data_IF_121511433307
#
_entry.id   IF_121511433307
#
_cell.length_a   1.000
_cell.length_b   1.000
_cell.length_c   1.000
_cell.angle_alpha   90.00
_cell.angle_beta   90.00
_cell.angle_gamma   90.00
#
_symmetry.space_group_name_H-M   'P 1'
#
loop_
_entity.id
_entity.type
_entity.pdbx_description
1 polymer ?
#
# COMPACT_ATOMS: atom_id res chain seq x y z
N UNK A 1 3.63 -88.42 -0.14
CA UNK A 1 4.68 -88.29 -1.19
C UNK A 1 5.24 -86.62 -1.54
N UNK A 2 6.53 -86.05 -1.31
CA UNK A 2 6.31 -85.02 -0.72
C UNK A 2 7.25 -83.94 -1.85
N UNK A 3 6.63 -82.45 -1.47
CA UNK A 3 7.83 -81.65 -1.84
C UNK A 3 7.88 -81.24 -2.71
N UNK A 4 7.21 -79.61 -3.56
CA UNK A 4 8.32 -78.43 -3.57
C UNK A 4 8.83 -78.57 -5.00
N UNK A 5 8.67 -77.17 -5.78
CA UNK A 5 9.41 -76.01 -5.64
C UNK A 5 9.01 -75.04 -6.71
N UNK A 6 8.85 -73.55 -6.26
CA UNK A 6 9.21 -72.76 -7.35
C UNK A 6 8.33 -72.36 -9.08
N UNK A 7 7.95 -71.06 -9.09
CA UNK A 7 8.07 -70.02 -8.57
C UNK A 7 7.27 -68.47 -9.53
N UNK A 8 7.04 -67.83 -8.93
CA UNK A 8 6.54 -66.37 -9.56
C UNK A 8 7.14 -65.48 -11.00
N UNK A 9 5.48 -65.02 -11.05
CA UNK A 9 5.81 -63.77 -11.98
C UNK A 9 4.44 -62.34 -11.78
N UNK A 10 5.22 -61.43 -11.02
CA UNK A 10 4.50 -60.04 -10.61
C UNK A 10 3.51 -59.52 -11.57
N UNK A 11 2.25 -59.06 -10.95
CA UNK A 11 1.45 -57.91 -10.94
C UNK A 11 1.65 -57.08 -9.95
N UNK A 12 2.36 -56.33 -10.32
CA UNK A 12 2.67 -55.11 -9.02
C UNK A 12 1.42 -54.19 -9.41
N UNK A 13 0.79 -54.49 -7.96
CA UNK A 13 -0.25 -53.25 -8.00
C UNK A 13 0.63 -52.12 -7.97
N UNK A 14 0.26 -51.05 -8.76
CA UNK A 14 0.82 -50.06 -8.82
C UNK A 14 0.00 -48.81 -7.28
N UNK A 15 0.47 -48.73 -6.09
CA UNK A 15 -0.13 -48.20 -4.97
C UNK A 15 0.39 -46.29 -5.43
N UNK A 16 -0.46 -45.67 -6.25
CA UNK A 16 -0.15 -44.61 -6.90
C UNK A 16 -1.29 -43.56 -6.74
N UNK A 17 -2.20 -44.08 -6.21
CA UNK A 17 -4.07 -43.73 -5.97
C UNK A 17 -3.88 -42.55 -5.31
N UNK A 18 -3.13 -42.62 -3.62
CA UNK A 18 -3.37 -42.34 -2.63
C UNK A 18 -2.92 -40.39 -2.87
N UNK A 19 -1.63 -40.10 -3.48
CA UNK A 19 -1.07 -38.76 -3.33
C UNK A 19 -1.97 -38.03 -4.52
N UNK A 20 -2.44 -38.20 -5.89
CA UNK A 20 -3.34 -37.76 -6.61
C UNK A 20 -4.11 -37.47 -6.44
N UNK A 21 -4.88 -37.77 -5.42
CA UNK A 21 -6.72 -37.76 -5.25
C UNK A 21 -6.78 -36.51 -4.15
N UNK A 22 -5.46 -36.80 -3.30
CA UNK A 22 -5.14 -35.54 -2.17
C UNK A 22 -4.62 -34.15 -2.42
N UNK A 23 -3.60 -34.19 -3.80
CA UNK A 23 -3.43 -33.38 -4.88
C UNK A 23 -4.57 -32.55 -5.31
N UNK A 24 -5.86 -33.40 -6.10
CA UNK A 24 -6.79 -33.02 -6.65
C UNK A 24 -8.05 -32.37 -6.04
N UNK A 25 -8.29 -32.74 -4.62
CA UNK A 25 -9.15 -32.23 -3.74
C UNK A 25 -9.27 -31.22 -2.87
N UNK A 26 -7.42 -31.02 -2.85
CA UNK A 26 -6.97 -29.85 -2.30
C UNK A 26 -7.07 -28.80 -3.55
N UNK A 27 -6.83 -29.07 -4.70
CA UNK A 27 -7.33 -27.97 -5.78
C UNK A 27 -8.70 -27.84 -6.22
N UNK A 28 -9.46 -28.70 -5.99
CA UNK A 28 -11.18 -28.37 -5.79
C UNK A 28 -11.54 -27.63 -4.73
N UNK A 29 -10.89 -27.71 -3.68
CA UNK A 29 -11.25 -26.96 -2.64
C UNK A 29 -10.66 -25.74 -2.52
N UNK A 30 -9.70 -25.41 -3.28
CA UNK A 30 -8.99 -24.43 -3.14
C UNK A 30 -9.45 -23.44 -4.38
N UNK A 31 -10.17 -23.94 -5.69
CA UNK A 31 -10.96 -23.27 -6.84
C UNK A 31 -12.49 -23.02 -6.31
N UNK A 32 -12.71 -23.74 -5.27
CA UNK A 32 -14.28 -23.36 -4.29
C UNK A 32 -14.02 -22.39 -3.84
N UNK A 33 -13.33 -22.17 -3.18
CA UNK A 33 -12.89 -21.01 -2.40
C UNK A 33 -12.56 -19.54 -3.30
N UNK A 34 -11.82 -19.67 -4.09
CA UNK A 34 -11.59 -19.00 -5.45
C UNK A 34 -12.85 -18.19 -5.75
N UNK A 35 -13.42 -19.10 -6.27
CA UNK A 35 -14.70 -18.59 -7.07
C UNK A 35 -16.11 -17.86 -5.82
N UNK A 36 -15.60 -18.50 -4.87
CA UNK A 36 -16.85 -17.68 -3.69
C UNK A 36 -16.11 -16.58 -3.24
N UNK A 37 -15.03 -15.95 -3.33
CA UNK A 37 -13.98 -15.14 -3.07
C UNK A 37 -14.60 -14.31 -4.84
N UNK A 38 -14.34 -14.59 -5.66
CA UNK A 38 -14.29 -14.12 -7.06
C UNK A 38 -15.82 -13.59 -6.88
N UNK A 39 -17.10 -14.38 -7.03
CA UNK A 39 -18.63 -14.27 -6.52
C UNK A 39 -19.04 -13.04 -5.18
N UNK A 40 -17.98 -12.87 -3.99
CA UNK A 40 -18.07 -12.28 -3.36
C UNK A 40 -17.69 -10.38 -3.28
N UNK A 41 -16.73 -10.56 -4.38
CA UNK A 41 -15.92 -9.25 -4.77
C UNK A 41 -16.91 -8.68 -5.97
N UNK A 42 -17.77 -9.65 -7.26
CA UNK A 42 -18.70 -9.15 -7.41
C UNK A 42 -20.33 -9.27 -7.13
N UNK A 43 -20.27 -9.39 -5.84
CA UNK A 43 -21.76 -8.43 -5.52
C UNK A 43 -21.75 -7.46 -4.36
N UNK A 44 -20.74 -6.70 -4.50
CA UNK A 44 -20.50 -5.91 -3.85
C UNK A 44 -21.20 -4.68 -3.97
N UNK A 45 -22.33 -4.45 -3.28
CA UNK A 45 -22.96 -3.14 -3.51
C UNK A 45 -21.84 -1.97 -3.24
N UNK A 46 -21.53 -1.10 -4.08
CA UNK A 46 -20.77 0.01 -4.07
C UNK A 46 -21.11 0.85 -2.99
N UNK A 47 -20.04 0.84 -1.74
CA UNK A 47 -20.84 1.63 -0.44
C UNK A 47 -20.42 3.15 -0.98
N UNK A 48 -21.09 4.33 0.03
CA UNK A 48 -21.04 5.69 0.27
C UNK A 48 -19.47 5.75 0.72
N UNK A 49 -18.69 5.13 2.37
CA UNK A 49 -17.41 4.93 1.84
C UNK A 49 -16.40 4.40 0.85
N UNK A 50 -16.98 3.72 -0.16
CA UNK A 50 -15.90 3.30 -1.05
C UNK A 50 -15.59 4.84 -2.25
N UNK A 51 -16.59 5.30 -2.19
CA UNK A 51 -16.30 6.37 -2.79
C UNK A 51 -15.91 7.66 -2.25
N UNK A 52 -15.99 7.90 -0.85
CA UNK A 52 -14.93 8.97 -0.37
C UNK A 52 -13.11 8.20 -0.60
N UNK A 53 -12.98 7.19 -0.40
CA UNK A 53 -11.64 6.74 -0.50
C UNK A 53 -11.44 6.91 -1.96
N UNK A 54 -12.26 6.55 -2.96
CA UNK A 54 -11.93 7.18 -4.53
C UNK A 54 -11.40 8.76 -4.67
N UNK A 55 -12.37 9.12 -3.90
CA UNK A 55 -12.45 11.21 -4.00
C UNK A 55 -10.73 11.31 -3.22
N UNK A 56 -10.32 10.70 -2.48
CA UNK A 56 -9.66 10.86 -1.82
C UNK A 56 -8.18 10.56 -2.46
N UNK A 57 -8.73 9.58 -3.30
CA UNK A 57 -7.40 8.82 -4.17
C UNK A 57 -7.22 9.74 -5.32
N UNK A 58 -7.81 10.66 -6.12
CA UNK A 58 -7.82 11.37 -7.19
C UNK A 58 -7.77 12.79 -6.53
N UNK A 59 -8.05 13.45 -5.58
CA UNK A 59 -7.16 14.58 -4.59
C UNK A 59 -5.67 14.12 -4.94
N UNK A 60 -5.19 12.90 -4.48
CA UNK A 60 -3.69 12.86 -4.48
C UNK A 60 -3.12 12.69 -5.75
N UNK A 61 -4.12 12.71 -6.97
CA UNK A 61 -3.71 12.48 -8.32
C UNK A 61 -3.49 13.79 -8.84
N UNK A 62 -4.64 14.76 -8.10
CA UNK A 62 -4.95 16.04 -8.20
C UNK A 62 -3.54 16.48 -8.09
N UNK A 63 -2.82 16.19 -6.93
CA UNK A 63 -1.71 17.32 -6.20
C UNK A 63 -0.37 16.88 -7.01
N UNK A 64 -0.46 15.38 -7.35
CA UNK A 64 0.59 15.07 -8.13
C UNK A 64 0.65 15.92 -9.60
N UNK A 65 -0.74 15.97 -10.31
CA UNK A 65 -0.72 16.84 -11.88
C UNK A 65 -0.33 18.38 -11.31
N UNK A 66 -0.38 18.38 -9.95
CA UNK A 66 -0.55 20.30 -9.68
C UNK A 66 0.59 19.98 -9.35
N UNK A 67 1.84 19.45 -8.72
CA UNK A 67 3.10 19.46 -8.79
C UNK A 67 3.92 19.13 -10.22
N UNK A 68 3.59 18.88 -10.89
CA UNK A 68 4.16 18.60 -11.99
C UNK A 68 3.65 19.72 -13.33
N UNK A 69 3.10 20.31 -13.02
CA UNK A 69 2.20 21.99 -13.56
C UNK A 69 3.33 22.88 -13.30
N UNK A 70 4.08 23.05 -12.08
CA UNK A 70 4.98 23.37 -11.39
C UNK A 70 5.99 23.60 -12.84
N UNK A 71 6.67 21.95 -12.53
CA UNK A 71 7.85 22.00 -14.03
C UNK A 71 7.70 22.50 -14.96
N UNK A 72 6.30 22.16 -15.40
CA UNK A 72 5.92 22.88 -17.00
C UNK A 72 5.71 24.87 -16.86
N UNK A 73 5.09 25.22 -15.76
CA UNK A 73 4.50 26.81 -15.81
C UNK A 73 6.22 27.26 -14.90
N UNK A 74 7.12 26.95 -14.13
CA UNK A 74 8.06 27.39 -13.35
C UNK A 74 7.48 28.43 -12.77
N UNK A 75 5.79 28.43 -11.93
CA UNK A 75 5.00 28.93 -10.97
C UNK A 75 4.76 28.13 -9.94
N UNK A 76 5.28 29.08 -8.82
CA UNK A 76 5.32 28.40 -7.14
C UNK A 76 3.47 28.22 -6.77
N UNK A 77 2.75 28.68 -7.36
CA UNK A 77 1.65 28.53 -7.32
C UNK A 77 1.15 27.20 -7.14
N UNK A 78 1.37 26.39 -8.18
CA UNK A 78 0.83 24.84 -8.29
C UNK A 78 1.43 24.35 -7.46
N UNK A 79 2.54 24.09 -6.96
CA UNK A 79 2.72 23.84 -5.43
C UNK A 79 2.02 23.69 -4.28
N UNK A 80 1.56 25.06 -3.96
CA UNK A 80 0.50 25.38 -2.80
C UNK A 80 -0.92 24.55 -3.10
N UNK A 81 -1.35 24.90 -4.42
CA UNK A 81 -2.44 23.99 -5.14
C UNK A 81 -1.94 22.30 -4.35
N UNK A 82 -1.13 21.61 -4.98
CA UNK A 82 -0.90 20.51 -4.62
C UNK A 82 -0.66 20.22 -2.99
N UNK A 83 -0.37 20.81 -2.31
CA UNK A 83 -0.62 20.59 -0.91
C UNK A 83 -1.92 20.92 -0.31
N UNK A 84 -2.73 22.35 -0.75
CA UNK A 84 -4.50 21.63 -0.30
C UNK A 84 -4.77 20.59 -1.05
N UNK A 85 -4.26 20.37 -2.15
CA UNK A 85 -5.06 18.48 -2.21
C UNK A 85 -4.58 17.14 -1.31
N UNK A 86 -3.16 17.39 -1.12
CA UNK A 86 -2.64 16.87 -0.11
C UNK A 86 -3.45 16.57 1.30
N UNK A 87 -3.72 17.85 1.38
CA UNK A 87 -3.95 18.20 3.00
C UNK A 87 -5.76 18.06 3.01
N UNK A 88 -6.82 18.11 1.58
CA UNK A 88 -7.46 17.46 1.09
C UNK A 88 -7.27 15.99 1.86
N UNK A 89 -6.84 15.11 1.26
CA UNK A 89 -7.22 13.80 1.46
C UNK A 89 -6.41 13.20 2.64
N UNK A 90 -5.60 14.06 3.30
CA UNK A 90 -5.42 13.87 4.63
C UNK A 90 -7.33 13.84 5.77
N UNK A 91 -7.54 15.07 5.58
CA UNK A 91 -8.70 15.12 5.92
C UNK A 91 -9.90 14.26 5.74
N UNK A 92 -9.88 13.63 4.10
CA UNK A 92 -10.78 12.49 4.25
C UNK A 92 -10.38 11.03 4.77
N UNK A 93 -9.13 10.89 4.82
CA UNK A 93 -8.41 9.74 5.73
C UNK A 93 -8.98 9.69 6.94
N UNK A 94 -9.40 10.68 7.71
CA UNK A 94 -9.42 10.80 9.14
C UNK A 94 -10.98 10.59 9.17
N UNK A 95 -11.57 11.04 7.95
CA UNK A 95 -13.03 11.01 8.05
C UNK A 95 -13.36 9.21 7.75
N UNK A 96 -12.90 8.59 6.66
CA UNK A 96 -12.74 7.41 6.19
C UNK A 96 -13.02 6.31 7.47
N UNK A 97 -11.55 6.90 8.15
CA UNK A 97 -10.70 5.88 9.60
C UNK A 97 -12.36 6.04 10.80
N UNK A 98 -12.45 7.10 10.46
CA UNK A 98 -13.91 7.50 11.81
C UNK A 98 -15.07 6.77 11.26
N UNK A 99 -15.39 6.95 10.06
CA UNK A 99 -16.92 6.34 9.59
C UNK A 99 -17.16 4.79 9.63
N UNK A 100 -15.60 4.49 9.02
CA UNK A 100 -15.05 2.53 9.19
C UNK A 100 -15.68 2.29 10.42
N UNK A 101 -15.53 2.49 11.23
CA UNK A 101 -15.55 2.02 12.94
C UNK A 101 -17.20 2.43 13.28
N UNK A 102 -17.76 3.30 12.75
CA UNK A 102 -19.28 2.99 12.70
C UNK A 102 -19.92 2.13 11.81
N UNK A 103 -19.39 2.12 10.82
CA UNK A 103 -20.30 1.04 9.58
C UNK A 103 -19.61 -0.24 9.93
N UNK A 104 -20.02 -1.25 10.81
CA UNK A 104 -19.29 -2.45 11.02
C UNK A 104 -19.16 -3.44 9.85
N UNK A 105 -19.11 -3.28 8.87
CA UNK A 105 -19.28 -3.88 7.78
C UNK A 105 -18.11 -3.16 6.83
N UNK A 106 -16.89 -3.11 6.46
CA UNK A 106 -15.85 -2.71 5.66
C UNK A 106 -15.98 -3.60 4.90
N UNK A 107 -15.63 -3.64 3.43
CA UNK A 107 -15.80 -4.76 2.29
C UNK A 107 -14.67 -4.90 2.58
N UNK A 108 -14.10 -6.28 1.67
CA UNK A 108 -12.44 -6.43 1.36
C UNK A 108 -12.14 -5.56 0.16
N UNK A 109 -12.81 -5.74 -0.83
CA UNK A 109 -12.78 -3.91 -2.13
C UNK A 109 -12.20 -2.86 -0.99
N UNK A 110 -12.95 -2.54 -0.54
CA UNK A 110 -12.61 -1.25 0.07
C UNK A 110 -11.65 -1.44 0.74
N UNK A 111 -11.26 -2.21 1.47
CA UNK A 111 -10.12 -2.23 2.41
C UNK A 111 -8.50 -1.80 1.57
N UNK A 112 -8.79 -2.99 0.33
CA UNK A 112 -7.61 -2.79 -0.72
C UNK A 112 -8.00 -1.38 -1.78
N UNK A 113 -8.90 -0.95 -1.53
CA UNK A 113 -8.92 0.41 -2.63
C UNK A 113 -8.81 1.69 -1.86
N UNK A 114 -8.93 1.40 -0.19
CA UNK A 114 -8.17 2.34 0.78
C UNK A 114 -6.87 2.10 0.72
N UNK A 115 -5.74 1.27 0.57
CA UNK A 115 -4.45 0.91 0.22
C UNK A 115 -3.73 1.50 -0.69
N UNK A 116 -4.49 1.81 -1.46
CA UNK A 116 -4.46 1.90 -3.21
C UNK A 116 -4.81 3.91 -3.23
N UNK A 117 -5.33 4.43 -2.25
CA UNK A 117 -5.63 5.38 -2.07
C UNK A 117 -5.20 6.27 -1.58
N UNK A 118 -4.16 5.52 -0.29
CA UNK A 118 -3.18 5.60 0.54
C UNK A 118 -1.63 6.08 0.26
N UNK A 119 -1.47 4.87 -0.84
CA UNK A 119 -0.43 4.70 -1.80
C UNK A 119 -0.20 6.32 -2.72
N UNK A 120 -1.15 6.83 -3.35
CA UNK A 120 -1.06 7.55 -4.49
C UNK A 120 -1.18 8.88 -3.66
N UNK A 121 -2.02 9.03 -2.75
CA UNK A 121 -2.03 10.53 -1.93
C UNK A 121 -1.25 10.66 -0.75
N UNK A 122 -0.81 9.72 0.20
CA UNK A 122 0.38 9.92 1.49
C UNK A 122 2.10 9.48 0.75
N UNK A 123 2.04 8.34 -0.08
CA UNK A 123 3.28 8.19 -0.47
C UNK A 123 3.70 8.67 -2.13
N UNK A 124 3.14 8.92 -2.74
CA UNK A 124 3.22 9.47 -4.28
C UNK A 124 3.45 10.92 -4.35
N UNK A 125 2.52 11.25 -4.08
CA UNK A 125 2.16 12.98 -3.91
C UNK A 125 3.00 13.27 -3.15
N UNK A 126 3.22 13.46 -2.17
CA UNK A 126 4.44 14.26 -1.10
C UNK A 126 5.66 14.28 -1.52
N UNK A 127 6.11 12.87 -2.38
CA UNK A 127 7.72 12.53 -2.57
C UNK A 127 7.49 13.61 -3.89
N UNK A 128 6.33 13.35 -5.24
CA UNK A 128 6.71 13.89 -6.42
C UNK A 128 6.75 15.87 -6.12
N UNK A 129 5.81 16.04 -4.94
CA UNK A 129 5.94 17.69 -4.66
C UNK A 129 7.30 17.70 -4.14
N UNK A 130 7.96 17.45 -3.38
CA UNK A 130 9.50 17.38 -3.09
C UNK A 130 9.93 17.79 -4.05
N UNK A 131 10.11 16.72 -5.29
CA UNK A 131 10.80 16.62 -6.39
C UNK A 131 10.79 18.04 -6.92
N UNK A 132 9.60 17.96 -7.43
CA UNK A 132 9.13 18.97 -8.42
C UNK A 132 9.82 20.46 -7.73
N UNK A 133 9.56 20.82 -6.57
CA UNK A 133 9.97 22.03 -5.51
C UNK A 133 11.52 21.87 -5.94
N UNK A 134 12.38 20.80 -5.74
CA UNK A 134 14.13 21.13 -6.11
C UNK A 134 14.14 20.71 -7.44
N UNK A 135 13.39 20.41 -8.44
CA UNK A 135 13.58 20.30 -9.67
C UNK A 135 13.71 21.66 -10.13
N UNK A 136 12.84 22.36 -9.71
CA UNK A 136 12.98 24.62 -9.59
C UNK A 136 14.05 25.09 -8.95
N UNK A 137 13.78 24.61 -7.75
CA UNK A 137 14.79 25.55 -6.55
C UNK A 137 16.75 25.56 -7.46
N UNK A 138 17.43 24.00 -7.51
CA UNK A 138 17.99 23.60 -7.62
C UNK A 138 18.41 23.51 -9.61
N UNK A 139 17.63 23.34 -10.18
CA UNK A 139 17.94 22.90 -12.01
C UNK A 139 18.52 21.86 -11.78
N UNK A 140 18.90 20.97 -10.71
CA UNK A 140 19.93 20.07 -11.09
C UNK A 140 19.31 18.83 -11.02
N UNK A 141 19.07 17.45 -11.85
CA UNK A 141 18.62 16.23 -11.71
C UNK A 141 19.61 15.96 -10.41
N UNK A 142 19.00 16.13 -9.17
CA UNK A 142 19.45 15.44 -7.83
C UNK A 142 19.06 13.79 -8.13
N UNK A 143 20.73 13.15 -8.26
CA UNK A 143 20.03 11.41 -8.47
C UNK A 143 19.52 10.75 -6.83
N UNK A 144 20.30 11.12 -5.86
CA UNK A 144 20.36 11.17 -4.80
C UNK A 144 18.98 11.51 -4.32
N UNK A 145 18.22 12.63 -4.43
CA UNK A 145 17.05 12.72 -4.09
C UNK A 145 16.35 12.22 -4.49
N UNK A 146 15.92 11.57 -5.83
CA UNK A 146 14.86 10.63 -7.28
C UNK A 146 15.25 9.13 -6.04
N UNK A 147 16.73 8.84 -5.90
CA UNK A 147 17.04 7.43 -4.88
C UNK A 147 16.33 7.84 -3.82
N UNK A 148 16.31 8.75 -2.90
CA UNK A 148 15.74 9.23 -1.67
C UNK A 148 14.12 8.78 -1.90
N UNK A 149 13.83 9.41 -2.83
CA UNK A 149 12.16 9.16 -3.16
C UNK A 149 11.44 8.06 -3.16
N UNK A 150 12.32 7.33 -4.29
CA UNK A 150 12.29 6.03 -4.52
C UNK A 150 11.91 5.08 -3.65
N UNK A 151 12.93 5.07 -2.42
CA UNK A 151 13.48 4.34 -1.27
C UNK A 151 12.02 4.87 -0.26
N UNK A 152 12.13 6.03 -0.23
CA UNK A 152 10.69 6.34 0.46
C UNK A 152 9.62 6.20 -0.05
N UNK A 153 9.28 5.54 -1.27
CA UNK A 153 7.88 4.80 -1.81
C UNK A 153 7.90 3.57 -1.73
N UNK A 154 8.78 3.09 -1.88
CA UNK A 154 9.30 1.68 -1.51
C UNK A 154 8.63 1.13 0.20
N UNK A 155 9.69 2.07 0.88
CA UNK A 155 9.35 1.58 2.36
C UNK A 155 7.16 1.82 2.54
N UNK A 156 7.04 2.90 2.00
CA UNK A 156 5.32 3.34 2.10
C UNK A 156 4.65 1.84 1.47
N UNK A 157 5.05 1.36 0.29
CA UNK A 157 4.25 0.31 -0.25
C UNK A 157 4.60 -0.83 0.18
N UNK A 158 5.67 -0.89 1.58
CA UNK A 158 6.08 -2.14 2.44
C UNK A 158 5.18 -2.06 3.81
N UNK A 159 5.06 -0.64 3.96
CA UNK A 159 4.29 -0.70 5.40
C UNK A 159 2.92 -0.64 4.71
N UNK A 160 2.09 -0.38 3.76
CA UNK A 160 0.74 -0.38 3.32
C UNK A 160 0.56 -2.18 3.42
N UNK A 161 1.52 -2.65 2.57
CA UNK A 161 1.22 -4.24 2.85
C UNK A 161 1.09 -4.55 3.82
N UNK A 162 1.96 -4.16 4.42
CA UNK A 162 2.12 -5.23 6.18
C UNK A 162 0.96 -4.84 6.82
N UNK A 163 0.20 -3.57 6.45
CA UNK A 163 -0.57 -3.33 7.28
C UNK A 163 -2.24 -4.32 6.95
N UNK A 164 -1.99 -4.53 5.54
CA UNK A 164 -3.28 -5.06 4.58
C UNK A 164 -2.97 -7.19 5.30
N UNK A 165 -1.81 -7.27 5.38
CA UNK A 165 -1.91 -8.56 5.77
C UNK A 165 -1.44 -8.99 7.19
N UNK A 166 -1.43 -8.55 8.07
CA UNK A 166 -1.05 -8.32 9.47
C UNK A 166 -2.52 -8.11 10.29
N UNK A 167 -3.33 -9.11 11.09
CA UNK A 167 -4.03 -8.73 11.39
C UNK A 167 -3.59 -8.28 13.02
N UNK A 168 -3.09 -7.14 13.42
CA UNK A 168 -3.25 -6.35 14.39
C UNK A 168 -3.30 -7.30 15.48
N UNK A 169 -3.07 -8.09 16.52
CA UNK A 169 -2.69 -8.50 18.26
C UNK A 169 -2.48 -7.02 18.33
N UNK A 170 -2.93 -6.01 19.24
CA UNK A 170 -2.14 -5.81 20.20
C UNK A 170 -0.91 -4.56 20.09
N UNK A 171 -0.42 -4.32 19.02
CA UNK A 171 0.38 -3.59 19.03
C UNK A 171 0.43 -2.33 17.71
N UNK A 172 0.53 -1.48 17.80
CA UNK A 172 0.85 -0.13 16.32
C UNK A 172 2.30 -0.38 16.51
N UNK A 173 2.62 -0.49 15.14
CA UNK A 173 3.94 -0.90 14.34
C UNK A 173 4.35 0.48 13.42
N UNK A 174 5.30 1.33 13.33
CA UNK A 174 6.21 2.69 12.54
C UNK A 174 5.40 3.58 12.34
N UNK A 175 5.68 4.24 11.69
CA UNK A 175 5.11 5.89 11.67
C UNK A 175 4.19 5.99 9.87
N UNK A 176 2.99 5.92 10.69
CA UNK A 176 1.37 6.60 9.59
C UNK A 176 1.91 7.01 8.24
N UNK A 177 1.78 6.56 7.54
CA UNK A 177 1.67 7.16 5.81
C UNK A 177 1.03 8.68 5.68
N UNK A 178 -0.21 8.52 6.40
CA UNK A 178 -1.28 9.83 6.81
C UNK A 178 -0.29 10.81 7.61
N UNK A 179 0.71 10.03 8.90
CA UNK A 179 0.85 11.57 9.21
C UNK A 179 2.43 11.83 8.71
N UNK A 180 3.43 10.86 7.60
CA UNK A 180 4.52 10.98 6.97
C UNK A 180 4.23 12.02 6.53
N UNK A 181 2.91 11.84 5.51
CA UNK A 181 2.68 13.17 4.57
C UNK A 181 2.09 14.47 5.33
N UNK A 182 1.64 13.79 6.72
CA UNK A 182 1.31 15.45 6.84
C UNK A 182 2.76 16.59 7.46
N UNK A 183 3.99 15.62 8.14
CA UNK A 183 4.85 16.06 8.44
C UNK A 183 5.74 16.61 7.71
N UNK A 184 5.49 15.88 6.34
CA UNK A 184 6.37 16.89 4.51
C UNK A 184 5.98 17.83 4.62
N UNK A 185 4.39 18.17 4.53
CA UNK A 185 3.96 19.10 4.33
C UNK A 185 4.15 20.13 5.24
N UNK A 186 3.89 19.88 6.70
CA UNK A 186 4.52 20.76 7.37
C UNK A 186 6.05 21.35 7.51
N UNK A 187 6.89 20.65 6.82
CA UNK A 187 8.14 20.90 6.78
C UNK A 187 8.13 21.79 5.40
N UNK A 188 7.67 21.43 4.57
CA UNK A 188 7.80 22.08 2.90
C UNK A 188 7.62 23.95 3.49
N UNK A 189 7.00 24.01 4.11
CA UNK A 189 6.38 25.76 4.52
C UNK A 189 7.74 26.03 5.78
N UNK A 190 8.30 25.94 6.09
CA UNK A 190 10.08 25.90 7.07
C UNK A 190 10.62 26.34 5.64
N UNK A 191 10.57 26.00 4.45
CA UNK A 191 11.29 26.67 3.24
C UNK A 191 12.71 26.32 3.68
N UNK A 192 13.02 25.26 3.88
CA UNK A 192 14.60 24.31 4.21
C UNK A 192 15.06 23.99 2.74
N UNK A 193 16.26 24.54 2.70
CA UNK A 193 17.21 24.02 1.70
C UNK A 193 16.67 23.06 1.06
N UNK A 194 16.36 22.83 -0.36
CA UNK A 194 16.67 21.82 -0.96
C UNK A 194 17.26 20.25 -0.71
N UNK A 195 18.48 20.70 -0.43
CA UNK A 195 19.46 19.57 -0.36
C UNK A 195 19.06 18.89 0.99
N UNK A 196 18.64 19.28 2.04
CA UNK A 196 18.16 18.79 3.14
C UNK A 196 16.55 17.63 3.12
N UNK A 197 16.02 17.69 1.66
CA UNK A 197 14.89 17.09 1.36
C UNK A 197 15.43 15.55 1.53
N UNK A 198 16.49 15.28 0.78
CA UNK A 198 17.46 14.35 0.86
C UNK A 198 17.11 13.20 2.01
N UNK A 199 17.95 13.87 2.49
CA UNK A 199 18.00 12.85 4.21
C UNK A 199 16.73 13.07 5.24
N UNK A 200 15.98 14.02 5.14
CA UNK A 200 14.49 13.77 5.29
C UNK A 200 13.62 12.58 4.86
N UNK A 201 13.68 12.49 3.50
CA UNK A 201 12.91 11.39 2.68
C UNK A 201 13.27 10.33 3.48
N UNK A 202 14.35 9.65 3.43
CA UNK A 202 15.54 8.68 4.11
C UNK A 202 14.87 8.36 5.43
N UNK A 203 15.05 8.98 5.84
CA UNK A 203 14.60 9.32 7.35
C UNK A 203 13.08 8.24 7.59
N UNK A 204 12.11 9.57 6.90
CA UNK A 204 11.20 9.05 6.88
C UNK A 204 10.48 8.09 6.38
N UNK A 205 11.23 7.28 5.16
CA UNK A 205 11.10 6.26 5.03
C UNK A 205 11.48 4.84 5.94
N UNK A 206 12.52 5.25 6.72
CA UNK A 206 13.15 4.32 7.35
C UNK A 206 11.90 4.18 8.63
N UNK A 207 11.92 5.14 9.15
CA UNK A 207 10.69 4.93 10.08
C UNK A 207 9.56 4.38 10.02
N UNK A 208 9.23 4.74 8.95
CA UNK A 208 7.33 3.78 7.73
C UNK A 208 7.82 2.42 8.44
N UNK A 209 8.51 2.07 8.14
CA UNK A 209 9.25 0.30 8.49
C UNK A 209 9.79 0.22 9.69
N UNK A 210 10.28 1.31 10.68
CA UNK A 210 11.08 0.68 12.29
C UNK A 210 10.18 0.39 13.18
N UNK A 211 10.65 -1.24 13.03
CA UNK A 211 9.43 -1.93 13.86
C UNK A 211 9.26 -1.31 15.52
N UNK A 212 9.32 -0.07 16.07
CA UNK A 212 8.59 0.56 17.20
C UNK A 212 7.62 -0.22 17.61
N UNK A 213 7.32 -1.04 18.74
CA UNK A 213 6.32 -1.78 19.00
C UNK A 213 5.61 -0.66 20.20
N UNK A 214 4.69 0.22 20.11
CA UNK A 214 3.83 0.73 21.39
C UNK A 214 2.92 -0.04 21.70
N UNK A 215 2.87 -0.66 23.01
CA UNK A 215 1.87 -1.40 23.63
C UNK A 215 0.52 -1.02 24.00
N UNK A 216 -1.11 -0.92 23.59
CA UNK A 216 -2.35 -0.65 23.83
C UNK A 216 -2.53 -0.31 25.00
N UNK A 217 -3.08 0.95 25.35
CA UNK A 217 -3.30 1.02 27.09
C UNK A 217 -4.73 0.30 27.56
#
# INVERSE_FOLDING_TARGET
>A
MATVHLGSSKKKKFKVKGNVKNKIQKKSENFKIINKTDKLICSNKFKLIDLITIISGLSGFGAIFMAFQTAITSKLLYLEYAIVFILFSIALDIVDGRTARYFSKESLLGKELDSLSDLISFVIAPVTLILMYSYLMLGIHNSLLIGAGLLYIACGVMRLAKFNVNEFEGYYIGLPTTLSAFLIVIIFYFKLNALLWTPILVIFGILMISPIKIKKP
#
